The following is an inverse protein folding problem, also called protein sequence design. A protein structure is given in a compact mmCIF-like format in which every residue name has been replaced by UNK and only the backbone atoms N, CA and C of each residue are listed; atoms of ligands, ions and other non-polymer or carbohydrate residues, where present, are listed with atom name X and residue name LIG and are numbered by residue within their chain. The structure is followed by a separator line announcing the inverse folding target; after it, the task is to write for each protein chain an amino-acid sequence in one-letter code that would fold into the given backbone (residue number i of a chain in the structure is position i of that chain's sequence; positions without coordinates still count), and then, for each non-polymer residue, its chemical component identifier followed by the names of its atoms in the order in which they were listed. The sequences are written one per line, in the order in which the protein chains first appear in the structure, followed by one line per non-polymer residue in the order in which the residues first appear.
data_IF_383297523987
#
_entry.id   IF_383297523987
#
_cell.length_a   1.000
_cell.length_b   1.000
_cell.length_c   1.000
_cell.angle_alpha   90.00
_cell.angle_beta   90.00
_cell.angle_gamma   90.00
#
_symmetry.space_group_name_H-M   'P 1'
#
loop_
_entity.id
_entity.type
_entity.pdbx_description
1 polymer ?
#
# COMPACT_ATOMS: atom_id res chain seq x y z
N UNK A 1 105.18 -89.31 -15.14
CA UNK A 1 104.93 -88.57 -13.52
C UNK A 1 105.73 -87.20 -13.74
N UNK A 2 105.13 -86.76 -12.87
CA UNK A 2 105.80 -85.25 -12.54
C UNK A 2 107.50 -85.58 -12.70
N UNK A 3 108.34 -84.65 -12.98
CA UNK A 3 109.77 -84.41 -12.66
C UNK A 3 110.23 -84.31 -11.22
N UNK A 4 109.43 -83.74 -10.52
CA UNK A 4 109.14 -83.18 -8.98
C UNK A 4 108.59 -84.63 -8.33
N UNK A 5 108.12 -86.07 -8.60
CA UNK A 5 107.77 -86.57 -8.71
C UNK A 5 108.92 -87.76 -8.36
N UNK A 6 109.64 -87.69 -9.70
CA UNK A 6 111.05 -88.64 -9.86
C UNK A 6 112.40 -88.20 -9.36
N UNK A 7 111.93 -86.76 -8.84
CA UNK A 7 113.21 -86.02 -7.83
C UNK A 7 113.08 -86.88 -6.41
N UNK A 8 111.70 -86.40 -5.81
CA UNK A 8 111.29 -87.08 -4.57
C UNK A 8 111.75 -88.91 -4.47
N UNK A 9 111.24 -89.49 -5.43
CA UNK A 9 112.15 -91.17 -5.03
C UNK A 9 113.45 -91.30 -5.04
N UNK A 10 114.29 -90.10 -6.08
CA UNK A 10 115.66 -90.65 -5.87
C UNK A 10 115.94 -89.95 -4.66
N UNK A 11 115.44 -88.87 -4.09
CA UNK A 11 115.91 -89.04 -2.46
C UNK A 11 115.60 -89.53 -1.65
N UNK A 12 114.35 -90.66 -2.11
CA UNK A 12 113.64 -91.45 -0.77
C UNK A 12 114.91 -92.50 -1.00
N UNK A 13 115.02 -93.56 -2.24
CA UNK A 13 116.35 -94.08 -2.56
C UNK A 13 117.41 -94.21 -1.88
N UNK A 14 118.14 -92.40 -2.07
CA UNK A 14 119.40 -92.19 -1.57
C UNK A 14 119.50 -91.62 0.06
N UNK A 15 118.27 -91.74 1.15
CA UNK A 15 117.86 -91.62 1.99
C UNK A 15 117.90 -93.33 2.31
N UNK A 16 117.52 -93.96 1.85
CA UNK A 16 117.27 -95.28 2.37
C UNK A 16 118.93 -95.82 2.20
N UNK A 17 119.40 -95.43 0.93
CA UNK A 17 120.70 -96.14 0.87
C UNK A 17 121.68 -95.39 1.97
N UNK A 18 121.76 -94.48 3.02
CA UNK A 18 122.39 -93.87 3.79
C UNK A 18 121.63 -94.74 5.30
N UNK A 19 120.84 -95.04 5.28
CA UNK A 19 120.47 -95.89 6.65
C UNK A 19 121.29 -97.12 6.35
N UNK A 20 121.08 -97.94 5.34
CA UNK A 20 122.39 -98.65 5.34
C UNK A 20 123.65 -98.57 5.31
N UNK A 21 124.24 -97.54 5.33
CA UNK A 21 125.53 -97.35 6.08
C UNK A 21 126.09 -97.32 4.38
N UNK A 22 125.98 -96.70 3.42
CA UNK A 22 126.57 -96.67 2.07
C UNK A 22 127.39 -95.34 1.90
N UNK A 23 129.00 -95.49 1.35
CA UNK A 23 129.51 -94.83 1.66
C UNK A 23 129.44 -92.93 0.16
N UNK A 24 129.57 -91.70 1.17
CA UNK A 24 129.09 -90.59 0.30
C UNK A 24 129.84 -90.66 -1.06
N UNK A 25 130.66 -91.22 -1.34
CA UNK A 25 131.06 -91.18 -2.58
C UNK A 25 129.95 -91.76 -3.98
N UNK A 26 129.59 -92.82 -3.33
CA UNK A 26 128.59 -93.64 -4.08
C UNK A 26 127.29 -93.63 -4.14
N UNK A 27 126.79 -93.11 -2.92
CA UNK A 27 125.57 -91.91 -3.10
C UNK A 27 125.69 -90.57 -4.59
N UNK A 28 126.87 -89.91 -4.41
CA UNK A 28 126.58 -89.05 -4.83
C UNK A 28 127.23 -89.73 -7.20
N UNK A 29 127.47 -91.05 -7.10
CA UNK A 29 127.56 -90.96 -8.33
C UNK A 29 126.24 -91.93 -8.30
N UNK A 30 125.65 -92.52 -7.72
CA UNK A 30 123.85 -92.77 -7.94
C UNK A 30 123.65 -91.90 -8.04
N UNK A 31 123.22 -90.77 -7.42
CA UNK A 31 122.66 -89.50 -8.15
C UNK A 31 123.05 -88.85 -9.53
N UNK A 32 124.17 -89.03 -9.77
CA UNK A 32 124.66 -88.59 -11.42
C UNK A 32 124.02 -89.44 -12.01
N UNK A 33 124.04 -90.91 -11.88
CA UNK A 33 123.60 -91.72 -12.87
C UNK A 33 122.01 -91.43 -13.33
N UNK A 34 121.21 -91.44 -12.01
CA UNK A 34 119.75 -91.14 -12.02
C UNK A 34 119.20 -89.76 -12.46
N UNK A 35 119.96 -88.78 -12.34
CA UNK A 35 120.26 -87.52 -13.09
C UNK A 35 120.12 -87.51 -14.68
N UNK A 36 121.24 -88.21 -14.99
CA UNK A 36 122.00 -88.19 -16.50
C UNK A 36 120.76 -89.33 -17.23
N UNK A 37 120.64 -90.40 -16.57
CA UNK A 37 119.98 -91.95 -17.08
C UNK A 37 118.08 -91.38 -17.39
N UNK A 38 117.27 -91.32 -16.32
CA UNK A 38 116.22 -91.25 -15.82
C UNK A 38 115.63 -89.47 -16.06
N UNK A 39 116.52 -88.57 -15.82
CA UNK A 39 115.85 -87.68 -16.00
C UNK A 39 116.21 -86.91 -16.98
N UNK A 40 117.32 -87.34 -17.65
CA UNK A 40 117.99 -86.90 -18.75
C UNK A 40 118.82 -85.13 -18.48
N UNK A 41 118.68 -85.23 -17.45
CA UNK A 41 119.11 -83.48 -16.19
C UNK A 41 120.77 -84.03 -16.53
N UNK A 42 121.85 -83.04 -16.98
CA UNK A 42 123.71 -82.79 -16.62
C UNK A 42 123.38 -83.22 -15.01
N UNK A 43 124.53 -84.23 -14.47
CA UNK A 43 124.97 -83.70 -13.11
C UNK A 43 125.55 -82.62 -13.04
N UNK A 44 124.92 -81.84 -12.21
CA UNK A 44 125.76 -80.68 -11.83
C UNK A 44 126.20 -80.60 -10.30
N UNK A 45 127.03 -79.72 -9.86
CA UNK A 45 127.53 -79.82 -7.91
C UNK A 45 126.21 -79.16 -7.48
N UNK A 46 125.17 -78.54 -7.90
CA UNK A 46 123.84 -77.75 -6.68
C UNK A 46 123.07 -79.11 -7.10
N UNK A 47 122.91 -79.87 -8.68
CA UNK A 47 121.52 -80.99 -8.66
C UNK A 47 122.00 -81.94 -7.51
N UNK A 48 123.28 -82.34 -7.35
CA UNK A 48 123.92 -83.53 -6.88
C UNK A 48 123.80 -83.24 -5.56
N UNK A 49 124.27 -82.35 -4.64
CA UNK A 49 123.92 -82.11 -3.82
C UNK A 49 122.50 -81.70 -2.69
N UNK A 50 121.60 -81.52 -3.90
CA UNK A 50 119.88 -81.16 -3.35
C UNK A 50 119.64 -82.55 -3.21
N UNK A 51 119.90 -83.13 -4.16
CA UNK A 51 119.60 -84.86 -3.80
C UNK A 51 120.09 -85.83 -2.87
N UNK A 52 121.80 -85.26 -2.60
CA UNK A 52 122.12 -86.20 -1.20
C UNK A 52 122.44 -85.98 0.11
N UNK A 53 121.95 -84.54 -0.04
CA UNK A 53 122.22 -83.44 1.15
C UNK A 53 123.66 -83.66 2.13
N UNK A 54 124.34 -84.26 1.77
CA UNK A 54 125.31 -84.59 2.09
C UNK A 54 126.57 -84.99 1.24
N UNK A 55 128.08 -84.19 1.35
CA UNK A 55 128.96 -83.18 1.21
C UNK A 55 129.93 -81.70 1.08
N UNK A 56 131.23 -82.33 0.79
CA UNK A 56 131.99 -81.24 0.89
C UNK A 56 131.78 -80.52 -0.54
N UNK A 57 132.36 -79.07 -0.32
CA UNK A 57 132.18 -78.29 -1.48
C UNK A 57 133.05 -78.84 -2.49
N UNK A 58 134.12 -79.23 -2.08
CA UNK A 58 135.27 -79.92 -3.16
C UNK A 58 135.27 -80.76 -3.25
N UNK A 59 134.23 -82.00 -2.99
CA UNK A 59 134.19 -83.71 -3.26
C UNK A 59 133.29 -83.74 -4.22
N UNK A 60 132.07 -83.18 -3.92
CA UNK A 60 131.24 -83.43 -5.07
C UNK A 60 131.54 -83.22 -6.69
N UNK A 61 132.16 -82.43 -6.76
CA UNK A 61 132.75 -82.03 -8.38
C UNK A 61 133.57 -83.19 -8.78
N UNK A 62 134.31 -84.09 -8.02
CA UNK A 62 135.40 -85.13 -8.47
C UNK A 62 134.49 -86.32 -8.35
N UNK A 63 133.55 -86.66 -8.07
CA UNK A 63 132.76 -87.88 -8.16
C UNK A 63 131.83 -87.29 -9.58
N UNK A 64 131.38 -86.24 -9.98
CA UNK A 64 130.73 -85.83 -11.12
C UNK A 64 132.07 -86.26 -12.14
N UNK A 65 133.30 -86.00 -12.08
CA UNK A 65 133.98 -86.03 -12.87
C UNK A 65 134.45 -87.54 -13.12
N UNK A 66 134.39 -87.89 -12.03
CA UNK A 66 134.61 -89.76 -12.30
C UNK A 66 133.93 -90.41 -12.98
N UNK A 67 132.32 -89.96 -12.58
CA UNK A 67 131.07 -90.67 -13.56
C UNK A 67 131.24 -90.10 -15.00
N UNK A 68 131.66 -89.03 -15.38
CA UNK A 68 132.18 -88.87 -16.87
C UNK A 68 133.11 -89.33 -17.31
N UNK A 69 134.12 -89.44 -16.67
CA UNK A 69 135.24 -89.89 -17.37
C UNK A 69 134.66 -92.16 -17.41
N UNK A 70 134.01 -92.26 -16.58
CA UNK A 70 133.49 -93.56 -16.86
C UNK A 70 132.63 -93.87 -17.58
N UNK A 71 131.75 -92.90 -17.91
CA UNK A 71 131.02 -92.65 -19.36
C UNK A 71 131.51 -92.63 -20.57
N UNK A 72 132.39 -91.65 -20.66
CA UNK A 72 133.49 -91.47 -21.69
C UNK A 72 134.17 -92.70 -21.97
N UNK A 73 134.29 -93.71 -20.81
CA UNK A 73 135.78 -94.50 -21.35
C UNK A 73 134.36 -96.23 -21.75
N UNK A 74 133.24 -96.18 -21.25
CA UNK A 74 132.38 -97.26 -21.91
C UNK A 74 131.26 -96.76 -22.99
N UNK A 75 131.24 -95.25 -23.52
CA UNK A 75 130.64 -95.08 -25.03
C UNK A 75 131.63 -94.49 -26.09
N UNK A 76 133.30 -95.07 -25.99
CA UNK A 76 133.77 -95.10 -26.64
C UNK A 76 133.56 -96.36 -28.02
N UNK A 77 132.95 -95.73 -28.74
CA UNK A 77 132.69 -96.20 -30.29
C UNK A 77 134.41 -95.59 -30.83
N UNK A 78 135.15 -96.50 -30.85
CA UNK A 78 136.49 -95.54 -31.88
C UNK A 78 136.67 -95.42 -33.62
N UNK A 79 135.77 -94.58 -33.84
CA UNK A 79 136.18 -94.38 -35.35
C UNK A 79 137.38 -93.59 -35.06
N UNK A 80 138.30 -94.27 -35.33
CA UNK A 80 139.89 -93.90 -35.55
C UNK A 80 139.85 -92.73 -36.78
N UNK A 81 140.48 -91.98 -36.13
CA UNK A 81 141.54 -90.98 -37.20
C UNK A 81 141.96 -91.27 -38.69
N UNK A 82 140.95 -90.98 -39.47
CA UNK A 82 141.12 -91.32 -41.19
C UNK A 82 140.26 -90.28 -41.94
N UNK A 83 141.08 -89.81 -42.67
CA UNK A 83 140.01 -89.06 -43.47
C UNK A 83 139.34 -89.23 -44.45
N UNK A 84 138.21 -89.07 -44.31
CA UNK A 84 136.68 -89.71 -45.15
C UNK A 84 136.94 -89.64 -46.61
N UNK A 85 137.14 -90.69 -47.01
CA UNK A 85 137.71 -90.96 -48.65
C UNK A 85 136.86 -89.75 -49.09
N UNK A 86 137.13 -89.64 -50.68
CA UNK A 86 136.73 -87.77 -51.32
C UNK A 86 134.95 -88.11 -51.92
N UNK A 87 135.17 -89.74 -52.67
CA UNK A 87 134.27 -90.34 -52.72
C UNK A 87 132.81 -90.56 -52.17
N UNK A 88 133.06 -90.77 -50.89
CA UNK A 88 132.19 -90.99 -49.60
C UNK A 88 131.82 -89.48 -49.13
N UNK A 89 133.08 -88.26 -49.10
CA UNK A 89 132.46 -87.06 -48.84
C UNK A 89 131.75 -86.15 -49.82
N UNK A 90 131.82 -86.64 -51.07
CA UNK A 90 131.01 -85.87 -52.45
C UNK A 90 129.80 -86.98 -52.37
N UNK A 91 129.33 -87.63 -52.73
CA UNK A 91 128.43 -88.52 -52.30
C UNK A 91 127.60 -88.50 -51.31
N UNK A 92 128.03 -87.99 -49.58
CA UNK A 92 127.36 -87.38 -48.94
C UNK A 92 126.91 -85.92 -48.85
N UNK A 93 127.50 -85.06 -49.75
CA UNK A 93 127.56 -83.28 -49.93
C UNK A 93 126.18 -83.98 -51.50
N UNK A 94 126.34 -84.40 -51.91
CA UNK A 94 125.18 -84.71 -52.97
C UNK A 94 123.78 -85.37 -51.91
N UNK A 95 123.87 -85.97 -51.33
CA UNK A 95 122.44 -86.46 -49.84
C UNK A 95 122.82 -85.27 -49.22
N UNK A 96 123.10 -84.41 -48.65
CA UNK A 96 122.60 -83.76 -47.94
C UNK A 96 122.22 -82.60 -48.39
N UNK A 97 123.20 -82.22 -49.75
CA UNK A 97 122.50 -81.10 -50.75
C UNK A 97 120.62 -81.21 -51.25
N UNK A 98 120.40 -82.42 -51.42
CA UNK A 98 119.17 -83.03 -51.90
C UNK A 98 118.40 -82.64 -50.65
N UNK A 99 118.68 -83.22 -49.65
CA UNK A 99 117.81 -83.19 -48.13
C UNK A 99 117.36 -81.90 -47.97
N UNK A 100 118.91 -80.81 -48.10
CA UNK A 100 118.44 -79.24 -47.66
C UNK A 100 117.05 -78.72 -48.95
N UNK A 101 117.56 -79.12 -50.25
CA UNK A 101 116.70 -79.17 -51.06
C UNK A 101 115.29 -79.20 -51.00
N UNK A 102 115.13 -80.61 -50.21
CA UNK A 102 113.61 -80.84 -50.07
C UNK A 102 112.97 -80.58 -48.41
N UNK A 103 113.90 -79.94 -47.90
CA UNK A 103 113.34 -79.67 -46.34
C UNK A 103 113.29 -77.52 -46.44
N UNK A 104 113.65 -77.53 -47.45
CA UNK A 104 113.39 -76.04 -48.33
C UNK A 104 112.49 -76.03 -49.00
N UNK A 105 112.28 -76.88 -49.70
CA UNK A 105 111.07 -77.28 -50.43
C UNK A 105 109.52 -76.91 -49.35
N UNK A 106 109.95 -77.99 -48.58
CA UNK A 106 108.84 -78.14 -48.08
C UNK A 106 108.11 -77.36 -46.66
N UNK A 107 109.73 -76.15 -46.29
CA UNK A 107 109.47 -75.30 -45.52
C UNK A 107 108.80 -73.95 -45.73
N UNK A 108 109.05 -73.52 -47.52
CA UNK A 108 108.51 -72.93 -48.11
C UNK A 108 106.82 -73.05 -48.21
N UNK A 109 106.73 -74.64 -48.78
CA UNK A 109 105.03 -75.13 -49.16
C UNK A 109 104.08 -74.94 -47.73
N UNK A 110 105.20 -74.84 -46.29
CA UNK A 110 104.32 -75.00 -45.01
C UNK A 110 104.17 -73.51 -45.02
N UNK A 111 105.17 -72.66 -45.10
CA UNK A 111 105.00 -71.22 -44.98
C UNK A 111 103.80 -70.39 -45.86
N UNK A 112 103.65 -70.88 -47.38
CA UNK A 112 102.33 -70.80 -48.26
C UNK A 112 101.26 -71.20 -47.83
N UNK A 113 101.43 -72.45 -47.20
CA UNK A 113 100.25 -72.87 -46.27
C UNK A 113 99.62 -72.15 -45.16
N UNK A 114 100.77 -71.93 -44.55
CA UNK A 114 100.08 -71.01 -43.12
C UNK A 114 99.57 -69.69 -43.58
N UNK A 115 100.16 -68.90 -44.88
CA UNK A 115 100.52 -67.43 -45.61
C UNK A 115 98.68 -67.59 -45.95
N UNK A 116 98.68 -68.48 -46.36
CA UNK A 116 96.49 -68.81 -46.76
C UNK A 116 95.79 -68.83 -45.89
N UNK A 117 96.10 -70.08 -44.74
CA UNK A 117 95.15 -70.04 -43.69
C UNK A 117 94.70 -68.52 -42.80
N UNK A 118 96.42 -67.63 -42.57
CA UNK A 118 96.16 -66.35 -42.07
C UNK A 118 95.41 -65.47 -42.80
N UNK A 119 95.21 -65.54 -44.16
CA UNK A 119 94.84 -64.46 -44.96
C UNK A 119 93.35 -64.97 -45.14
N UNK A 120 93.11 -66.36 -44.96
CA UNK A 120 91.48 -66.64 -44.41
C UNK A 120 91.18 -66.34 -43.71
N UNK A 121 91.67 -66.76 -42.83
CA UNK A 121 91.29 -66.35 -40.89
C UNK A 121 90.93 -64.44 -40.91
N UNK A 122 91.91 -63.94 -41.27
CA UNK A 122 91.92 -62.20 -41.86
C UNK A 122 90.58 -61.91 -42.37
N UNK A 123 90.07 -62.38 -43.68
CA UNK A 123 88.95 -62.63 -43.98
C UNK A 123 87.68 -62.80 -43.84
N UNK A 124 87.43 -63.67 -42.41
CA UNK A 124 86.61 -63.83 -41.70
C UNK A 124 86.60 -62.99 -40.45
N UNK A 125 87.50 -62.84 -40.33
CA UNK A 125 87.38 -61.89 -39.19
C UNK A 125 86.95 -60.70 -39.44
N UNK A 126 87.45 -60.33 -40.63
CA UNK A 126 86.70 -58.88 -41.44
C UNK A 126 85.36 -59.18 -41.50
N UNK A 127 84.89 -60.09 -42.07
CA UNK A 127 83.38 -60.55 -42.37
C UNK A 127 82.95 -60.20 -41.52
N UNK A 128 83.29 -60.97 -40.04
CA UNK A 128 82.42 -60.96 -38.67
C UNK A 128 82.69 -59.36 -38.23
N UNK A 129 83.58 -58.96 -38.62
CA UNK A 129 83.45 -57.23 -38.02
C UNK A 129 82.56 -56.37 -38.15
N UNK A 130 82.47 -56.69 -39.90
CA UNK A 130 81.25 -55.83 -40.73
C UNK A 130 79.79 -56.30 -40.43
N UNK A 131 79.48 -57.62 -40.17
CA UNK A 131 78.47 -58.00 -40.10
C UNK A 131 77.79 -57.18 -38.37
N UNK A 132 78.63 -57.51 -37.15
CA UNK A 132 79.02 -57.24 -36.12
C UNK A 132 78.20 -55.34 -36.09
N UNK A 133 79.43 -54.59 -36.38
CA UNK A 133 79.02 -53.25 -37.27
C UNK A 133 77.61 -52.96 -37.89
N UNK A 134 77.01 -53.54 -38.82
CA UNK A 134 76.11 -53.56 -39.50
C UNK A 134 74.79 -53.94 -38.37
N UNK A 135 75.47 -55.09 -37.66
CA UNK A 135 74.15 -55.46 -36.50
C UNK A 135 73.76 -54.20 -35.42
N UNK A 136 75.05 -53.71 -35.00
CA UNK A 136 75.43 -52.69 -34.26
C UNK A 136 74.30 -51.12 -34.76
N UNK A 137 75.21 -51.26 -35.84
CA UNK A 137 74.08 -50.22 -36.43
C UNK A 137 72.64 -50.17 -36.55
N UNK A 138 72.12 -51.67 -36.72
CA UNK A 138 70.52 -51.08 -36.86
C UNK A 138 70.40 -51.39 -35.80
N UNK A 139 70.78 -51.56 -34.30
CA UNK A 139 70.51 -51.70 -33.14
C UNK A 139 70.49 -50.19 -32.64
N UNK A 140 71.01 -49.89 -33.00
CA UNK A 140 71.36 -47.89 -32.32
C UNK A 140 70.27 -47.64 -33.08
N UNK A 141 69.65 -47.58 -33.87
CA UNK A 141 68.68 -47.23 -35.15
C UNK A 141 67.51 -47.54 -34.60
N UNK A 142 67.29 -48.94 -34.30
CA UNK A 142 66.01 -48.96 -33.84
C UNK A 142 65.90 -48.73 -31.93
N UNK A 143 67.07 -48.28 -30.95
CA UNK A 143 66.96 -47.70 -29.84
C UNK A 143 66.67 -46.16 -30.01
N UNK A 144 67.27 -45.69 -31.42
CA UNK A 144 67.20 -43.87 -31.62
C UNK A 144 65.09 -43.88 -31.68
N UNK A 145 64.77 -44.78 -33.16
CA UNK A 145 63.54 -44.91 -33.23
C UNK A 145 62.26 -45.00 -32.05
N UNK A 146 62.73 -45.48 -30.93
CA UNK A 146 62.27 -46.41 -30.04
C UNK A 146 62.02 -45.32 -28.83
N UNK A 147 63.24 -44.18 -28.66
CA UNK A 147 63.34 -43.13 -27.92
C UNK A 147 62.39 -41.68 -28.20
N UNK A 148 62.52 -41.49 -29.33
CA UNK A 148 62.19 -40.66 -30.03
C UNK A 148 60.01 -41.12 -30.05
N UNK A 149 59.75 -42.50 -30.44
CA UNK A 149 58.29 -42.57 -29.87
C UNK A 149 57.95 -42.48 -28.63
N UNK A 150 59.46 -42.50 -27.06
CA UNK A 150 58.77 -42.80 -26.44
C UNK A 150 58.48 -41.37 -25.49
N UNK A 151 59.97 -40.02 -26.13
CA UNK A 151 59.33 -38.84 -26.23
C UNK A 151 58.03 -38.29 -26.96
N UNK A 152 57.46 -38.92 -27.78
CA UNK A 152 56.31 -38.08 -28.25
C UNK A 152 55.26 -38.78 -27.40
N UNK A 153 55.30 -39.95 -26.50
CA UNK A 153 53.91 -40.11 -26.25
C UNK A 153 54.25 -39.78 -24.61
N UNK A 154 55.14 -39.68 -23.97
CA UNK A 154 55.72 -38.96 -23.12
C UNK A 154 54.77 -37.40 -23.13
N UNK A 155 55.60 -36.90 -24.25
CA UNK A 155 54.67 -35.00 -24.49
C UNK A 155 52.76 -35.34 -24.41
N UNK A 156 52.49 -36.12 -25.30
CA UNK A 156 51.05 -36.10 -25.32
C UNK A 156 50.84 -36.98 -24.03
N UNK A 157 50.63 -37.11 -23.15
CA UNK A 157 50.79 -37.95 -21.70
C UNK A 157 51.06 -36.63 -21.05
N UNK A 158 51.85 -35.37 -21.35
CA UNK A 158 52.22 -34.39 -20.71
C UNK A 158 50.72 -33.09 -20.80
N UNK A 159 50.52 -32.76 -22.47
CA UNK A 159 49.28 -32.45 -23.20
C UNK A 159 48.17 -33.11 -22.15
N UNK A 160 47.37 -34.18 -22.35
CA UNK A 160 46.41 -34.55 -22.09
C UNK A 160 46.16 -34.68 -20.43
N UNK A 161 47.07 -34.88 -19.88
CA UNK A 161 47.29 -34.00 -17.89
C UNK A 161 46.84 -32.88 -18.15
N UNK A 162 47.76 -32.28 -18.77
CA UNK A 162 47.38 -30.71 -18.34
C UNK A 162 45.79 -30.08 -19.17
N UNK A 163 45.30 -30.74 -20.34
CA UNK A 163 43.78 -30.57 -20.17
C UNK A 163 43.34 -31.38 -19.88
N UNK A 164 43.15 -32.85 -18.74
CA UNK A 164 42.45 -32.82 -17.93
C UNK A 164 42.42 -32.08 -16.44
N UNK A 165 43.85 -31.58 -15.81
CA UNK A 165 43.85 -30.52 -15.05
C UNK A 165 42.73 -29.21 -15.14
N UNK A 166 42.61 -28.99 -16.82
CA UNK A 166 42.15 -27.71 -16.90
C UNK A 166 40.71 -28.04 -16.60
N UNK A 167 40.23 -29.20 -17.69
CA UNK A 167 38.57 -29.77 -17.64
C UNK A 167 38.36 -30.01 -16.12
N UNK A 168 39.04 -30.40 -15.44
CA UNK A 168 38.53 -30.95 -13.85
C UNK A 168 38.39 -29.33 -13.05
N UNK A 169 39.39 -28.82 -12.96
CA UNK A 169 39.21 -27.25 -12.19
C UNK A 169 37.99 -26.54 -13.17
N UNK A 170 37.98 -26.33 -14.50
CA UNK A 170 36.30 -25.32 -14.88
C UNK A 170 35.44 -26.53 -14.31
N UNK A 171 35.32 -27.54 -14.49
CA UNK A 171 34.28 -28.78 -13.84
C UNK A 171 33.89 -28.21 -12.49
N UNK A 172 34.83 -27.88 -11.71
CA UNK A 172 35.04 -28.06 -9.96
C UNK A 172 34.07 -26.45 -9.98
N UNK A 173 34.59 -25.58 -10.57
CA UNK A 173 34.35 -23.84 -10.62
C UNK A 173 33.14 -24.02 -11.26
N UNK A 174 32.49 -24.52 -12.61
CA UNK A 174 30.62 -24.95 -12.81
C UNK A 174 30.01 -25.39 -11.83
N UNK A 175 30.67 -26.29 -11.43
CA UNK A 175 29.99 -26.89 -10.45
C UNK A 175 29.55 -26.13 -9.08
N UNK A 176 30.31 -25.29 -8.81
CA UNK A 176 30.53 -24.61 -7.44
C UNK A 176 29.52 -23.63 -7.84
N UNK A 177 29.48 -23.23 -8.89
CA UNK A 177 28.44 -21.62 -8.92
C UNK A 177 27.01 -22.17 -9.41
N UNK A 178 27.00 -23.32 -9.73
CA UNK A 178 25.91 -23.88 -9.91
C UNK A 178 25.10 -24.16 -8.80
N UNK A 179 25.80 -24.97 -7.36
CA UNK A 179 25.40 -25.13 -6.24
C UNK A 179 25.18 -23.74 -5.53
N UNK A 180 26.31 -22.30 -5.98
CA UNK A 180 25.67 -21.07 -5.63
C UNK A 180 24.48 -20.66 -5.91
N UNK A 181 23.95 -20.47 -7.25
CA UNK A 181 22.58 -20.51 -7.94
C UNK A 181 21.94 -21.49 -6.60
N UNK A 182 21.82 -22.77 -6.68
CA UNK A 182 20.82 -23.48 -6.58
C UNK A 182 20.48 -22.84 -5.21
N UNK A 183 21.46 -22.48 -4.19
CA UNK A 183 21.49 -21.87 -2.62
C UNK A 183 20.63 -21.14 -2.71
N UNK A 184 21.31 -19.90 -3.52
CA UNK A 184 20.21 -18.86 -3.78
C UNK A 184 19.49 -18.51 -4.11
N UNK A 185 18.70 -19.76 -5.04
CA UNK A 185 17.08 -19.67 -5.42
C UNK A 185 16.35 -20.39 -4.21
N UNK A 186 17.15 -21.49 -3.60
CA UNK A 186 16.09 -21.86 -2.49
C UNK A 186 16.10 -20.91 -1.58
N UNK A 187 16.82 -19.78 -0.87
CA UNK A 187 16.93 -18.82 -0.37
C UNK A 187 15.57 -18.31 -0.55
N UNK A 188 15.62 -17.84 -1.71
CA UNK A 188 14.58 -17.12 -2.56
C UNK A 188 13.01 -17.40 -2.32
N UNK A 189 13.03 -19.04 -2.75
CA UNK A 189 11.95 -19.79 -2.20
C UNK A 189 11.30 -19.68 -1.16
N UNK A 190 12.08 -19.79 -0.23
CA UNK A 190 11.93 -20.13 0.93
C UNK A 190 11.39 -18.67 1.44
N UNK A 191 12.25 -17.42 0.90
CA UNK A 191 11.34 -16.30 1.62
C UNK A 191 10.18 -15.85 0.43
N UNK A 192 10.05 -16.58 -0.09
CA UNK A 192 8.82 -16.04 -0.80
C UNK A 192 7.63 -16.93 -0.32
N UNK A 193 7.84 -17.88 0.35
CA UNK A 193 6.87 -18.96 0.44
C UNK A 193 6.70 -18.63 2.27
N UNK A 194 7.46 -17.47 2.60
CA UNK A 194 7.20 -17.49 4.43
C UNK A 194 6.47 -15.66 3.87
N UNK A 195 6.45 -14.73 2.30
CA UNK A 195 5.75 -13.93 2.61
C UNK A 195 4.29 -14.25 1.72
N UNK A 196 4.40 -15.59 1.27
CA UNK A 196 2.72 -16.17 0.95
C UNK A 196 2.26 -16.47 1.96
N UNK A 197 2.53 -17.21 3.07
CA UNK A 197 2.23 -17.97 4.26
C UNK A 197 1.90 -16.54 5.17
N UNK A 198 2.57 -15.50 5.31
CA UNK A 198 2.01 -14.15 6.21
C UNK A 198 1.17 -13.56 5.55
N UNK A 199 0.72 -13.40 4.18
CA UNK A 199 -0.62 -12.65 3.44
C UNK A 199 -1.40 -13.90 3.27
N UNK A 200 -1.52 -15.24 3.26
CA UNK A 200 -2.94 -15.76 3.94
C UNK A 200 -3.11 -15.62 4.69
N UNK A 201 -2.34 -15.25 5.80
CA UNK A 201 -2.67 -15.15 7.17
C UNK A 201 -3.07 -13.81 7.43
N UNK A 202 -2.80 -13.24 6.90
CA UNK A 202 -3.32 -11.48 6.71
C UNK A 202 -4.74 -11.26 6.10
N UNK A 203 -4.91 -12.28 5.29
CA UNK A 203 -5.75 -12.54 4.24
C UNK A 203 -7.07 -12.76 4.89
N UNK A 204 -6.45 -14.23 5.64
CA UNK A 204 -8.16 -14.87 6.76
C UNK A 204 -7.91 -14.31 7.90
N UNK A 205 -7.08 -13.34 8.72
CA UNK A 205 -7.44 -12.29 9.61
C UNK A 205 -8.69 -11.16 9.24
N UNK A 206 -8.18 -10.61 7.87
CA UNK A 206 -9.25 -10.03 7.64
C UNK A 206 -10.62 -10.29 7.22
N UNK A 207 -10.95 -11.45 6.81
CA UNK A 207 -11.85 -12.81 6.19
C UNK A 207 -12.54 -12.65 7.63
N UNK A 208 -12.24 -12.81 8.66
CA UNK A 208 -12.79 -13.16 10.02
C UNK A 208 -13.46 -11.63 10.44
N UNK A 209 -12.33 -10.63 10.16
CA UNK A 209 -12.73 -9.27 10.82
C UNK A 209 -14.21 -8.27 9.49
N UNK A 210 -14.23 -8.52 8.83
CA UNK A 210 -15.46 -8.40 7.38
C UNK A 210 -16.74 -9.21 8.25
N UNK A 211 -16.53 -10.98 8.68
CA UNK A 211 -17.60 -11.70 8.79
C UNK A 211 -18.23 -11.08 10.57
N UNK A 212 -17.22 -10.77 11.33
CA UNK A 212 -17.61 -10.21 12.62
C UNK A 212 -17.97 -8.55 12.07
N UNK A 213 -17.32 -7.60 11.78
CA UNK A 213 -18.89 -6.45 11.37
C UNK A 213 -19.77 -6.77 10.70
N UNK A 214 -19.81 -7.88 9.25
CA UNK A 214 -21.45 -8.14 8.89
C UNK A 214 -22.45 -8.41 9.80
N UNK A 215 -21.60 -9.49 11.06
CA UNK A 215 -22.38 -9.78 11.68
C UNK A 215 -22.96 -8.76 12.94
N UNK A 216 -22.16 -7.93 13.10
CA UNK A 216 -22.34 -6.61 13.92
C UNK A 216 -23.84 -5.62 13.56
N UNK A 217 -23.57 -5.80 12.13
CA UNK A 217 -24.22 -5.16 11.35
C UNK A 217 -25.07 -5.26 11.22
N UNK A 218 -25.80 -6.66 10.87
CA UNK A 218 -26.84 -7.16 11.33
C UNK A 218 -27.60 -7.15 12.55
N UNK A 219 -26.92 -7.52 13.19
CA UNK A 219 -27.78 -7.58 14.51
C UNK A 219 -27.78 -5.74 15.41
N UNK A 220 -26.71 -4.86 14.49
CA UNK A 220 -27.77 -3.39 15.00
C UNK A 220 -28.87 -2.89 14.42
N UNK A 221 -28.69 -3.66 12.73
CA UNK A 221 -29.87 -3.24 12.16
C UNK A 221 -31.08 -3.76 12.37
N UNK A 222 -30.97 -5.06 12.79
CA UNK A 222 -32.16 -6.02 13.19
C UNK A 222 -32.61 -4.99 14.88
N UNK A 223 -31.73 -4.80 15.68
CA UNK A 223 -32.12 -4.02 16.81
C UNK A 223 -32.72 -2.42 16.37
N UNK A 224 -32.19 -1.85 15.87
CA UNK A 224 -33.25 -0.61 15.22
C UNK A 224 -33.74 -0.43 14.27
N UNK A 225 -34.42 -1.76 13.56
CA UNK A 225 -35.85 -1.76 13.19
C UNK A 225 -36.72 -1.92 13.79
N UNK A 226 -36.71 -2.99 15.21
CA UNK A 226 -37.28 -3.46 16.46
C UNK A 226 -37.53 -2.33 17.20
N UNK A 227 -36.22 -1.35 17.74
CA UNK A 227 -36.45 -0.34 18.37
C UNK A 227 -37.52 0.90 17.57
N UNK A 228 -37.61 1.15 15.90
CA UNK A 228 -38.16 1.69 15.09
C UNK A 228 -39.60 1.22 15.26
N UNK A 229 -39.97 -0.44 14.88
CA UNK A 229 -41.06 -1.07 14.97
C UNK A 229 -41.51 -0.30 16.48
N UNK A 230 -41.00 -0.51 17.38
CA UNK A 230 -41.61 -0.25 19.27
C UNK A 230 -41.99 0.99 18.91
N UNK A 231 -41.23 1.89 18.80
CA UNK A 231 -41.68 3.18 18.43
C UNK A 231 -43.04 3.82 17.84
N UNK A 232 -43.10 3.23 16.62
CA UNK A 232 -44.28 3.65 15.68
C UNK A 232 -45.57 2.79 16.20
N UNK A 233 -45.33 1.77 17.11
CA UNK A 233 -46.64 1.05 17.81
C UNK A 233 -47.08 1.68 18.81
N UNK A 234 -46.03 2.48 19.94
CA UNK A 234 -46.36 2.79 20.66
C UNK A 234 -46.63 4.42 20.44
N UNK A 235 -46.08 5.37 19.65
CA UNK A 235 -47.00 6.37 18.76
C UNK A 235 -48.43 6.05 18.82
N UNK A 236 -48.48 4.91 17.52
CA UNK A 236 -49.65 4.86 17.27
C UNK A 236 -50.78 4.04 18.85
N UNK A 237 -50.15 3.76 19.60
CA UNK A 237 -51.05 3.50 20.42
C UNK A 237 -51.51 4.46 21.51
N UNK A 238 -50.86 5.75 21.36
CA UNK A 238 -51.30 7.07 21.62
C UNK A 238 -52.17 8.08 20.96
N UNK A 239 -51.56 7.53 19.77
CA UNK A 239 -52.61 8.36 18.47
C UNK A 239 -54.05 7.96 18.41
N UNK A 240 -53.89 6.91 18.33
CA UNK A 240 -55.53 6.19 18.06
C UNK A 240 -56.32 6.79 18.91
N UNK A 241 -56.30 7.20 20.50
CA UNK A 241 -57.32 7.21 20.96
C UNK A 241 -57.54 8.77 21.21
N UNK A 242 -56.22 9.22 21.07
CA UNK A 242 -56.72 11.21 20.67
C UNK A 242 -57.80 11.46 19.13
N UNK A 243 -57.11 10.70 18.19
CA UNK A 243 -58.05 10.64 16.77
C UNK A 243 -59.29 10.59 16.83
N UNK A 244 -59.93 9.26 17.91
CA UNK A 244 -61.43 8.78 18.17
C UNK A 244 -61.83 10.04 19.18
N UNK A 245 -61.00 10.77 19.96
CA UNK A 245 -61.60 11.69 20.75
C UNK A 245 -61.39 13.26 20.13
N UNK A 246 -60.74 13.29 19.22
CA UNK A 246 -60.99 14.78 17.71
C UNK A 246 -61.82 14.34 17.05
N UNK A 247 -62.58 13.09 16.66
CA UNK A 247 -63.49 12.83 15.72
C UNK A 247 -64.68 12.86 16.27
N UNK A 248 -65.11 12.69 17.81
CA UNK A 248 -66.38 12.47 18.92
C UNK A 248 -65.96 14.18 19.19
N UNK A 249 -65.19 15.12 19.55
CA UNK A 249 -65.10 16.05 19.61
C UNK A 249 -65.88 17.15 18.69
N UNK A 250 -65.41 17.26 16.94
CA UNK A 250 -65.94 17.20 15.91
C UNK A 250 -67.15 17.14 15.72
N UNK A 251 -67.47 15.89 15.70
CA UNK A 251 -69.29 15.60 16.33
C UNK A 251 -69.48 16.07 16.75
N UNK A 252 -69.47 16.96 18.24
CA UNK A 252 -69.87 17.46 19.52
C UNK A 252 -69.84 19.13 18.54
N UNK A 253 -68.97 18.99 17.72
CA UNK A 253 -69.06 20.33 17.00
C UNK A 253 -69.89 20.87 16.49
N UNK A 254 -70.26 20.08 15.62
CA UNK A 254 -70.69 19.92 14.46
C UNK A 254 -72.33 19.87 14.71
N UNK A 255 -72.90 19.23 15.78
CA UNK A 255 -74.39 18.99 16.15
C UNK A 255 -74.06 20.37 17.45
N UNK A 256 -73.43 21.27 17.78
CA UNK A 256 -73.30 22.62 18.49
C UNK A 256 -73.95 23.65 17.46
N UNK A 257 -72.61 23.66 16.38
CA UNK A 257 -73.06 24.54 15.37
C UNK A 257 -74.45 24.51 14.72
N UNK A 258 -75.59 23.03 14.17
CA UNK A 258 -76.14 23.26 13.99
C UNK A 258 -77.52 23.27 14.91
N UNK A 259 -77.15 22.93 15.81
CA UNK A 259 -78.07 23.82 17.40
C UNK A 259 -78.06 25.38 17.26
N UNK A 260 -76.90 25.91 17.14
CA UNK A 260 -76.44 27.18 17.47
C UNK A 260 -77.71 28.16 15.88
N UNK A 261 -76.99 27.19 14.84
CA UNK A 261 -77.63 27.90 13.49
C UNK A 261 -79.52 27.73 14.09
N UNK A 262 -80.00 26.72 14.13
CA UNK A 262 -81.15 26.26 14.59
C UNK A 262 -81.81 27.21 15.79
N UNK A 263 -80.84 27.38 16.27
CA UNK A 263 -81.63 29.11 17.89
C UNK A 263 -81.73 30.01 16.99
N UNK A 264 -80.17 30.22 15.87
CA UNK A 264 -80.58 31.64 15.74
C UNK A 264 -81.66 32.00 14.69
N UNK A 265 -82.21 30.82 14.32
CA UNK A 265 -83.28 30.75 13.08
C UNK A 265 -84.43 30.48 13.90
N UNK A 266 -84.69 30.05 15.03
CA UNK A 266 -86.09 30.32 15.99
C UNK A 266 -85.89 31.97 16.43
N UNK A 267 -84.45 32.60 17.01
CA UNK A 267 -84.59 34.11 17.18
C UNK A 267 -85.06 34.95 16.20
N UNK A 268 -84.47 34.44 14.55
CA UNK A 268 -85.00 35.75 13.75
C UNK A 268 -86.52 35.31 13.86
N UNK A 269 -86.73 34.26 13.86
CA UNK A 269 -88.37 34.18 14.16
C UNK A 269 -89.50 34.83 14.38
N UNK A 270 -88.71 34.81 15.79
CA UNK A 270 -89.29 35.34 16.90
C UNK A 270 -89.37 37.10 17.07
N UNK A 271 -87.94 37.59 16.30
CA UNK A 271 -87.54 38.99 16.38
C UNK A 271 -88.65 39.11 14.72
N UNK A 272 -88.84 38.62 13.63
CA UNK A 272 -90.21 38.56 13.28
C UNK A 272 -91.61 38.94 13.62
N UNK A 273 -91.71 38.05 14.66
CA UNK A 273 -92.69 37.97 15.26
C UNK A 273 -93.21 39.55 15.86
N UNK A 274 -92.07 39.09 16.86
CA UNK A 274 -91.90 40.75 17.95
C UNK A 274 -92.10 42.31 16.71
N UNK A 275 -91.41 42.34 15.36
CA UNK A 275 -91.62 43.49 14.76
C UNK A 275 -93.12 43.30 13.59
N UNK A 276 -93.40 42.26 13.65
CA UNK A 276 -95.08 42.21 13.39
C UNK A 276 -96.48 42.53 14.79
N UNK A 277 -95.80 42.57 16.09
CA UNK A 277 -96.68 42.74 17.12
C UNK A 277 -96.17 44.39 17.31
N UNK A 278 -94.87 44.83 17.07
CA UNK A 278 -94.91 46.07 16.71
C UNK A 278 -95.87 47.01 15.72
N UNK A 279 -95.35 46.70 14.81
CA UNK A 279 -95.90 47.31 13.50
C UNK A 279 -97.62 47.01 13.86
N UNK A 280 -98.70 46.22 14.15
CA UNK A 280 -99.92 46.18 14.50
C UNK A 280 -100.31 47.47 15.65
N UNK A 281 -99.15 47.42 17.24
CA UNK A 281 -98.97 48.61 17.67
C UNK A 281 -99.15 49.80 17.60
N UNK A 282 -98.04 49.96 16.33
CA UNK A 282 -97.85 51.22 15.79
C UNK A 282 -99.57 51.69 14.88
N UNK A 283 -99.92 50.84 14.41
CA UNK A 283 -101.15 51.10 14.00
C UNK A 283 -102.13 51.46 14.76
N UNK A 284 -102.34 50.89 15.55
CA UNK A 284 -103.26 51.11 16.86
C UNK A 284 -103.23 52.49 17.43
N UNK A 285 -101.72 52.78 17.39
CA UNK A 285 -101.72 53.95 17.87
C UNK A 285 -101.77 54.92 17.06
N UNK A 286 -101.33 55.18 16.26
CA UNK A 286 -102.29 55.96 15.12
C UNK A 286 -103.54 56.05 14.94
N UNK A 287 -104.29 54.49 15.18
CA UNK A 287 -105.91 55.26 15.44
C UNK A 287 -106.28 55.87 16.36
N UNK A 288 -105.35 55.70 17.26
CA UNK A 288 -105.40 56.56 18.70
C UNK A 288 -105.88 57.96 18.72
N UNK A 289 -104.49 58.33 17.47
CA UNK A 289 -104.28 60.14 17.59
C UNK A 289 -105.50 60.21 16.72
N UNK A 290 -105.34 59.46 15.97
CA UNK A 290 -106.65 60.13 14.99
C UNK A 290 -108.14 60.65 15.57
N UNK A 291 -108.42 59.79 16.74
CA UNK A 291 -109.63 59.32 17.10
C UNK A 291 -109.66 61.13 18.46
N UNK A 292 -108.32 60.78 18.89
CA UNK A 292 -107.72 61.94 19.87
C UNK A 292 -108.44 63.74 19.25
N UNK A 293 -107.45 63.53 17.96
CA UNK A 293 -107.49 64.88 16.97
C UNK A 293 -108.85 65.32 17.04
N UNK A 294 -109.87 64.06 16.80
CA UNK A 294 -111.27 64.22 16.56
C UNK A 294 -112.29 65.16 17.73
N UNK A 295 -111.98 64.51 18.91
CA UNK A 295 -112.13 65.00 19.83
C UNK A 295 -111.83 66.30 20.70
N UNK A 296 -110.44 67.32 20.24
CA UNK A 296 -110.24 68.32 19.80
C UNK A 296 -110.58 69.37 19.00
N UNK A 297 -111.38 69.05 17.66
CA UNK A 297 -112.07 69.30 16.84
C UNK A 297 -113.25 69.96 17.45
N UNK A 298 -114.02 69.02 17.74
CA UNK A 298 -115.43 69.28 18.84
C UNK A 298 -115.12 69.89 19.70
N UNK A 299 -114.32 70.12 20.85
CA UNK A 299 -113.76 70.92 21.76
C UNK A 299 -113.87 72.20 21.63
N UNK A 300 -113.42 72.71 20.77
CA UNK A 300 -113.12 74.16 19.58
C UNK A 300 -114.71 74.32 19.36
N UNK A 301 -115.55 74.05 18.64
CA UNK A 301 -116.60 74.41 18.28
C UNK A 301 -117.35 74.99 19.10
N UNK A 302 -117.44 73.94 20.68
CA UNK A 302 -118.43 74.75 21.63
C UNK A 302 -117.79 76.09 22.29
N UNK A 303 -116.45 75.98 22.52
CA UNK A 303 -116.04 77.86 23.45
C UNK A 303 -116.61 78.52 22.27
N UNK A 304 -116.69 78.50 21.06
CA UNK A 304 -116.75 79.64 19.70
C UNK A 304 -118.51 80.17 19.96
N UNK A 305 -119.45 79.40 20.43
CA UNK A 305 -120.77 79.27 20.74
C UNK A 305 -121.32 80.28 21.87
N UNK A 306 -120.67 80.36 22.64
CA UNK A 306 -120.77 80.63 24.38
C UNK A 306 -120.24 81.81 24.56
N UNK A 307 -119.19 82.66 23.68
CA UNK A 307 -118.84 84.12 23.83
C UNK A 307 -119.70 84.98 23.39
N UNK A 308 -121.10 84.78 22.77
CA UNK A 308 -121.88 85.95 21.60
C UNK A 308 -122.93 86.17 22.10
N UNK A 309 -123.21 85.94 23.63
CA UNK A 309 -124.84 86.46 24.29
C UNK A 309 -124.40 86.99 25.22
N UNK A 310 -125.10 88.42 24.85
CA UNK A 310 -125.47 89.65 26.01
C UNK A 310 -125.85 90.96 25.83
N UNK A 311 -125.37 90.92 24.71
CA UNK A 311 -125.96 92.38 24.17
C UNK A 311 -126.75 92.38 22.44
N UNK A 312 -127.76 92.69 22.03
CA UNK A 312 -128.17 93.00 20.67
C UNK A 312 -127.51 93.38 19.92
N UNK A 313 -126.90 93.10 18.74
CA UNK A 313 -125.71 93.81 18.07
C UNK A 313 -126.11 95.02 17.51
N UNK A 314 -127.31 95.61 17.18
CA UNK A 314 -128.24 96.55 16.92
C UNK A 314 -128.01 97.56 18.22
N UNK A 315 -127.87 97.67 19.13
CA UNK A 315 -127.94 98.30 20.13
C UNK A 315 -126.44 98.70 20.82
N UNK A 316 -125.50 97.68 20.34
CA UNK A 316 -123.95 97.58 20.52
C UNK A 316 -123.52 98.85 19.55
N UNK A 317 -124.21 98.59 18.39
CA UNK A 317 -123.92 99.37 16.59
C UNK A 317 -124.33 100.87 17.38
N UNK A 318 -125.45 101.22 17.89
CA UNK A 318 -125.88 102.64 18.12
C UNK A 318 -124.82 103.01 19.94
N UNK A 319 -124.69 102.31 20.57
CA UNK A 319 -123.46 102.78 21.48
C UNK A 319 -122.09 103.52 20.98
N UNK A 320 -121.55 102.28 20.28
CA UNK A 320 -120.35 102.82 19.52
C UNK A 320 -120.27 103.84 18.35
N UNK A 321 -121.43 104.25 17.63
CA UNK A 321 -121.91 105.57 17.05
C UNK A 321 -121.57 106.70 18.03
N UNK A 322 -122.79 106.75 19.42
CA UNK A 322 -122.55 108.24 20.07
C UNK A 322 -121.61 108.53 20.38
N UNK A 323 -120.23 107.15 20.95
CA UNK A 323 -119.02 107.12 21.06
C UNK A 323 -118.18 107.95 20.28
N UNK A 324 -118.35 107.97 18.86
CA UNK A 324 -117.62 108.27 18.02
C UNK A 324 -117.77 109.40 17.70
N UNK A 325 -119.12 110.18 18.00
CA UNK A 325 -119.50 111.47 17.84
C UNK A 325 -119.15 112.56 19.16
N UNK A 326 -118.44 111.73 20.38
CA UNK A 326 -117.94 112.42 21.30
C UNK A 326 -119.48 113.10 22.00
N UNK A 327 -120.60 112.22 22.20
CA UNK A 327 -121.59 112.96 22.68
C UNK A 327 -121.96 112.28 24.02
N UNK A 328 -121.29 111.39 24.73
CA UNK A 328 -121.10 110.73 25.85
C UNK A 328 -120.47 110.86 26.73
N UNK A 329 -121.04 111.23 28.15
CA UNK A 329 -120.20 112.19 29.32
C UNK A 329 -119.68 110.81 29.78
N UNK A 330 -117.76 110.79 30.60
CA UNK A 330 -117.61 109.93 31.28
C UNK A 330 -118.48 109.14 32.16
N UNK A 331 -118.83 110.02 32.68
CA UNK A 331 -119.76 108.86 33.88
C UNK A 331 -121.30 108.34 33.25
N UNK A 332 -121.65 108.44 32.00
CA UNK A 332 -122.08 107.47 31.07
C UNK A 332 -121.70 106.09 30.38
N UNK A 333 -120.63 106.72 30.14
CA UNK A 333 -119.73 105.59 29.82
C UNK A 333 -119.48 104.15 30.95
N UNK A 334 -119.36 104.61 32.03
CA UNK A 334 -118.59 103.70 33.11
C UNK A 334 -120.07 102.98 33.66
N UNK A 335 -121.46 103.37 33.30
CA UNK A 335 -122.60 102.90 33.21
C UNK A 335 -123.03 102.02 32.55
N UNK A 336 -121.87 101.78 31.30
CA UNK A 336 -122.66 100.42 30.37
C UNK A 336 -121.67 99.45 30.58
N UNK A 337 -120.43 99.58 31.02
CA UNK A 337 -119.38 98.89 31.60
C UNK A 337 -119.07 97.99 30.52
N UNK A 338 -118.41 96.65 30.76
CA UNK A 338 -118.26 95.70 29.68
C UNK A 338 -119.30 94.86 28.85
N UNK A 339 -120.60 95.53 29.23
CA UNK A 339 -121.25 94.65 28.63
C UNK A 339 -121.51 94.91 27.03
N UNK A 340 -120.84 95.94 26.30
CA UNK A 340 -120.91 95.86 24.81
C UNK A 340 -119.33 95.40 24.01
N UNK A 341 -118.56 95.19 25.56
CA UNK A 341 -117.08 94.90 24.91
C UNK A 341 -116.88 93.83 23.82
N UNK A 342 -117.75 92.87 24.04
CA UNK A 342 -117.93 91.75 23.11
C UNK A 342 -117.94 92.54 21.45
N UNK A 343 -118.20 93.61 21.23
CA UNK A 343 -118.89 94.65 20.21
C UNK A 343 -117.89 95.69 20.06
N UNK A 344 -117.35 96.29 20.72
CA UNK A 344 -116.05 97.20 20.64
C UNK A 344 -115.30 96.62 19.67
N UNK A 345 -115.10 97.53 18.64
CA UNK A 345 -114.15 97.51 17.07
C UNK A 345 -112.81 98.81 17.77
N UNK A 346 -112.18 98.40 17.97
CA UNK A 346 -110.70 99.09 18.20
C UNK A 346 -110.66 99.89 16.94
N UNK A 347 -110.09 101.68 16.99
CA UNK A 347 -109.74 102.46 16.00
C UNK A 347 -108.70 101.53 15.12
N UNK A 348 -108.92 101.67 14.18
CA UNK A 348 -107.72 101.38 13.28
C UNK A 348 -106.28 101.87 13.28
N UNK A 349 -106.34 102.82 13.45
CA UNK A 349 -105.22 104.31 13.23
C UNK A 349 -105.42 105.20 14.21
N UNK A 350 -104.59 105.45 14.96
CA UNK A 350 -104.20 106.58 16.11
C UNK A 350 -104.35 107.99 15.60
N UNK A 351 -105.64 108.58 16.30
CA UNK A 351 -105.53 110.10 16.44
C UNK A 351 -104.79 110.96 16.11
N UNK A 352 -103.37 110.73 16.75
CA UNK A 352 -102.79 111.69 16.70
C UNK A 352 -101.80 111.69 16.14
N UNK A 353 -100.88 110.36 15.15
CA UNK A 353 -100.13 109.81 14.44
C UNK A 353 -100.48 109.79 12.92
N UNK A 354 -101.94 108.96 12.71
CA UNK A 354 -102.59 108.64 11.68
C UNK A 354 -101.92 107.34 11.13
N UNK A 355 -101.01 106.89 11.67
CA UNK A 355 -99.69 105.91 10.97
C UNK A 355 -100.15 104.56 12.13
N UNK A 356 -100.00 104.72 13.49
CA UNK A 356 -100.31 103.49 14.37
C UNK A 356 -101.78 102.61 14.85
N UNK A 357 -101.60 101.75 14.49
CA UNK A 357 -102.45 101.16 15.04
C UNK A 357 -102.30 100.63 16.41
N UNK A 358 -103.57 100.59 16.97
CA UNK A 358 -103.44 100.98 18.54
C UNK A 358 -104.22 99.67 19.29
N UNK A 359 -103.60 99.27 20.14
CA UNK A 359 -103.30 98.09 20.55
C UNK A 359 -103.97 97.76 22.16
N UNK A 360 -105.23 97.02 22.33
CA UNK A 360 -105.80 96.86 23.46
C UNK A 360 -104.71 96.00 24.60
N UNK A 361 -104.43 96.47 25.15
CA UNK A 361 -104.09 95.60 26.60
C UNK A 361 -105.23 95.94 28.05
N UNK A 362 -105.35 94.00 28.09
CA UNK A 362 -105.95 94.12 29.73
C UNK A 362 -104.99 93.73 30.49
N UNK A 363 -104.82 94.76 31.78
CA UNK A 363 -104.26 94.77 32.57
C UNK A 363 -105.16 94.80 33.96
N UNK A 364 -105.20 94.00 35.06
CA UNK A 364 -106.12 93.61 35.88
C UNK A 364 -107.25 94.51 35.68
N UNK A 365 -108.19 93.30 35.29
CA UNK A 365 -109.48 93.50 34.48
C UNK A 365 -110.01 95.37 33.79
N UNK A 366 -108.84 95.90 34.01
CA UNK A 366 -108.94 97.46 33.37
C UNK A 366 -108.38 97.35 31.65
N UNK A 367 -108.55 98.08 30.71
CA UNK A 367 -108.64 98.25 29.67
C UNK A 367 -108.11 99.29 29.34
N UNK A 368 -106.33 99.01 28.34
CA UNK A 368 -105.96 100.49 28.08
C UNK A 368 -105.42 100.47 26.82
N UNK A 369 -106.17 101.43 25.82
CA UNK A 369 -105.65 101.92 24.20
C UNK A 369 -104.06 102.57 24.34
N UNK A 370 -103.09 101.87 23.75
CA UNK A 370 -102.01 102.42 23.22
C UNK A 370 -101.85 102.36 22.18
N UNK A 371 -100.89 103.50 21.46
CA UNK A 371 -100.36 103.22 20.33
C UNK A 371 -98.80 103.18 20.64
N UNK A 372 -98.30 101.63 20.03
CA UNK A 372 -97.20 101.77 20.15
C UNK A 372 -96.00 102.58 19.19
N UNK A 373 -96.22 103.18 18.27
CA UNK A 373 -95.95 104.05 17.18
C UNK A 373 -94.96 105.08 17.97
N UNK A 374 -96.53 106.25 18.79
CA UNK A 374 -96.46 107.16 19.62
C UNK A 374 -96.43 107.74 21.07
N UNK A 375 -96.76 106.62 21.81
CA UNK A 375 -96.91 106.69 23.11
C UNK A 375 -98.37 107.51 23.25
N UNK A 376 -99.49 107.52 22.54
CA UNK A 376 -100.26 107.96 22.40
C UNK A 376 -101.11 106.62 23.82
N UNK A 377 -101.90 107.37 24.74
CA UNK A 377 -102.25 105.92 25.42
C UNK A 377 -103.92 106.96 26.30
N UNK A 378 -105.09 105.76 25.83
CA UNK A 378 -106.35 106.40 26.49
C UNK A 378 -105.82 106.31 28.26
N UNK A 379 -105.32 105.65 29.11
CA UNK A 379 -105.30 105.72 30.05
C UNK A 379 -106.14 104.34 30.74
N UNK A 380 -106.14 103.51 31.85
CA UNK A 380 -106.54 103.06 32.48
C UNK A 380 -108.35 102.77 32.00
N UNK A 381 -109.22 102.20 31.68
CA UNK A 381 -110.76 102.69 31.58
C UNK A 381 -111.41 101.07 32.26
N UNK A 382 -112.79 101.44 32.60
CA UNK A 382 -113.04 100.02 33.02
C UNK A 382 -113.67 98.94 32.08
N UNK A 383 -114.10 99.40 31.11
CA UNK A 383 -114.46 98.53 29.69
C UNK A 383 -113.60 99.48 28.71
N UNK A 384 -113.63 98.03 27.26
CA UNK A 384 -113.11 98.01 26.16
C UNK A 384 -113.84 99.69 25.74
N UNK A 385 -115.10 99.94 25.51
CA UNK A 385 -115.70 101.24 24.92
C UNK A 385 -115.05 102.77 25.74
N UNK A 386 -115.13 102.57 26.90
CA UNK A 386 -114.31 103.83 27.48
C UNK A 386 -113.32 103.85 27.47
N UNK A 387 -112.09 102.88 27.04
CA UNK A 387 -110.69 102.98 26.47
C UNK A 387 -110.72 103.86 24.91
N UNK A 388 -111.63 103.16 24.26
CA UNK A 388 -111.88 103.75 22.58
C UNK A 388 -112.35 105.27 22.79
N UNK A 389 -113.44 105.59 23.87
CA UNK A 389 -113.82 106.95 23.55
C UNK A 389 -112.75 107.76 24.38
N UNK A 390 -112.35 107.75 25.22
CA UNK A 390 -110.50 108.56 25.99
C UNK A 390 -109.76 108.77 24.84
N UNK A 391 -109.29 107.44 24.05
CA UNK A 391 -108.22 107.57 23.25
C UNK A 391 -108.30 108.49 21.87
N UNK A 392 -109.67 108.66 21.59
CA UNK A 392 -110.10 109.59 20.55
C UNK A 392 -110.63 111.31 21.05
N UNK A 393 -110.27 111.50 21.99
CA UNK A 393 -111.18 112.99 22.94
C UNK A 393 -110.19 113.50 23.27
N UNK A 394 -108.72 113.43 22.95
CA UNK A 394 -107.56 114.26 23.80
C UNK A 394 -107.08 114.94 23.00
N UNK A 395 -106.99 116.45 22.72
CA UNK A 395 -106.00 117.24 21.68
C UNK A 395 -105.71 118.37 22.96
N UNK A 396 -106.11 118.46 24.66
CA UNK A 396 -105.04 119.62 25.53
C UNK A 396 -105.13 119.16 26.74
N UNK A 397 -104.23 118.86 27.31
CA UNK A 397 -103.15 118.92 27.54
C UNK A 397 -101.60 118.64 28.06
N UNK A 398 -100.69 119.59 28.04
CA UNK A 398 -99.18 119.19 27.41
C UNK A 398 -98.28 118.50 28.76
N UNK A 399 -97.55 117.98 28.43
CA UNK A 399 -96.13 117.55 29.61
C UNK A 399 -96.02 118.58 30.45
N UNK A 400 -95.39 118.34 31.34
CA UNK A 400 -93.98 118.42 31.59
C UNK A 400 -93.33 117.19 32.20
N UNK A 401 -91.77 117.11 31.66
CA UNK A 401 -90.37 116.65 32.35
C UNK A 401 -89.75 116.57 33.82
N UNK A 402 -89.28 115.48 33.82
CA UNK A 402 -88.05 114.88 34.36
C UNK A 402 -88.04 115.67 35.56
N UNK A 403 -87.35 114.08 36.76
CA UNK A 403 -86.23 114.61 37.83
C UNK A 403 -86.20 113.78 38.54
N UNK A 404 -85.48 112.84 37.97
CA UNK A 404 -84.32 112.93 39.50
C UNK A 404 -84.23 112.73 40.30
N UNK A 405 -83.48 111.25 41.39
CA UNK A 405 -83.30 111.31 42.44
C UNK A 405 -84.43 111.13 43.73
N UNK A 406 -84.14 109.51 44.67
CA UNK A 406 -84.06 108.86 45.69
C UNK A 406 -84.20 109.97 47.00
N UNK A 407 -85.24 108.90 47.76
CA UNK A 407 -85.31 109.26 49.31
C UNK A 407 -86.33 109.92 49.85
N UNK A 408 -87.40 109.16 50.45
CA UNK A 408 -88.34 109.53 51.19
C UNK A 408 -89.68 109.74 50.49
#
# INVERSE_FOLDING_TARGET
MNLDQERQAIREELETMRAQGVRRQDLSLHACKRLFFDLGIRPSMAAVRDLTQTGSASDIPKDIDNFWERIRNVSRVKVGAGAIPKALEDRAGELLGALFEEAVGHARASLEGEREEIHAQIGIADQRARDAEIRREASDDAIRRTEIRAEAAWERVRVLEAELSSATTHGNVHQESLQATVRRLERENDALSQRLNSEQITNATLRDRIDALHVELRQSTEHYAQQIKDAVAEAERRVKPMLVELDSLRSMAATYQSGVRDASRKEFEFIQQIAAAKARGDRLDAQLREQSDEVDALTKEVTVLRGQQGIDPAIASLLCSLVDAGRLTNDELNMIGTAADGHVTLPPRCPKCDEGEPELSQVDHRFELLCPECDHSSGLGESRLAAVSRFLSADSIASPEREFDAVR
#
